data_IF_562024255813
#
_entry.id   IF_562024255813
#
_cell.length_a   1.000
_cell.length_b   1.000
_cell.length_c   1.000
_cell.angle_alpha   90.00
_cell.angle_beta   90.00
_cell.angle_gamma   90.00
#
_symmetry.space_group_name_H-M   'P 1'
#
loop_
_entity.id
_entity.type
_entity.pdbx_description
1 polymer ?
#
# COMPACT_ATOMS: atom_id res chain seq x y z
N UNK A 1 25.85 45.78 -7.46
CA UNK A 1 25.83 44.96 -6.36
C UNK A 1 24.96 44.28 -6.99
N UNK A 2 25.34 43.10 -7.05
CA UNK A 2 23.97 41.63 -7.97
C UNK A 2 23.80 40.69 -7.24
N UNK A 3 24.17 40.38 -6.27
CA UNK A 3 24.42 39.27 -5.45
C UNK A 3 22.57 38.89 -4.89
N UNK A 4 21.86 39.66 -4.91
CA UNK A 4 20.65 39.66 -4.25
C UNK A 4 19.34 38.92 -4.12
N UNK A 5 19.36 38.08 -5.50
CA UNK A 5 18.26 37.87 -6.06
C UNK A 5 18.26 35.82 -6.40
N UNK A 6 19.31 35.38 -6.16
CA UNK A 6 19.59 34.01 -6.47
C UNK A 6 19.13 33.29 -5.86
N UNK A 7 18.36 33.14 -4.55
CA UNK A 7 18.00 32.13 -3.50
C UNK A 7 16.27 32.46 -3.23
N UNK A 8 15.75 32.26 -4.20
CA UNK A 8 13.96 32.44 -4.13
C UNK A 8 13.05 31.48 -4.92
N UNK A 9 13.72 30.57 -6.02
CA UNK A 9 13.16 30.11 -6.79
C UNK A 9 13.17 28.51 -6.63
N UNK A 10 13.01 28.05 -5.37
CA UNK A 10 12.77 26.33 -4.99
C UNK A 10 11.43 25.77 -4.14
N UNK A 11 10.22 27.05 -4.29
CA UNK A 11 9.22 26.34 -3.77
C UNK A 11 8.31 25.26 -4.68
N UNK A 12 8.04 25.60 -5.43
CA UNK A 12 7.29 24.89 -6.48
C UNK A 12 7.77 23.22 -6.50
N UNK A 13 8.47 22.80 -6.63
CA UNK A 13 9.36 21.21 -6.21
C UNK A 13 8.40 20.75 -5.43
N UNK A 14 8.37 21.02 -4.01
CA UNK A 14 8.30 20.81 -2.79
C UNK A 14 6.65 20.54 -2.78
N UNK A 15 5.70 21.23 -3.17
CA UNK A 15 4.62 21.40 -3.13
C UNK A 15 3.86 20.07 -4.17
N UNK A 16 4.57 20.77 -5.13
CA UNK A 16 4.39 19.09 -6.22
C UNK A 16 4.77 17.81 -5.23
N UNK A 17 5.52 17.38 -5.16
CA UNK A 17 5.30 16.24 -4.50
C UNK A 17 4.63 16.08 -3.12
N UNK A 18 4.57 16.97 -2.31
CA UNK A 18 3.69 16.72 -1.32
C UNK A 18 1.79 16.50 -1.95
N UNK A 19 1.55 17.06 -2.67
CA UNK A 19 0.48 16.65 -4.10
C UNK A 19 0.15 15.57 -4.13
N UNK A 20 1.69 15.12 -4.84
CA UNK A 20 1.06 13.56 -5.35
C UNK A 20 0.82 12.65 -4.11
N UNK A 21 1.93 12.58 -3.09
CA UNK A 21 1.91 12.05 -1.44
C UNK A 21 0.48 12.33 -1.56
N UNK A 22 -0.09 13.22 -1.36
CA UNK A 22 -1.70 13.50 -0.66
C UNK A 22 -2.80 12.75 -1.42
N UNK A 23 -2.56 12.82 -3.32
CA UNK A 23 -3.38 12.38 -4.14
C UNK A 23 -3.09 10.62 -4.22
N UNK A 24 -1.80 10.51 -4.11
CA UNK A 24 -1.72 8.29 -4.12
C UNK A 24 -2.10 8.22 -2.55
N UNK A 25 -2.18 8.57 -1.66
CA UNK A 25 -3.03 8.25 -0.24
C UNK A 25 -4.41 8.44 -0.07
N UNK A 26 -5.16 9.25 -0.94
CA UNK A 26 -6.57 9.51 -1.25
C UNK A 26 -6.89 8.58 -2.02
N UNK A 27 -6.34 7.89 -3.17
CA UNK A 27 -6.80 6.85 -4.17
C UNK A 27 -6.48 5.38 -3.66
N UNK A 28 -5.17 5.65 -2.25
CA UNK A 28 -5.01 4.21 -1.34
C UNK A 28 -6.35 3.88 -0.27
N UNK A 29 -6.67 5.09 0.12
CA UNK A 29 -7.94 5.27 1.35
C UNK A 29 -9.06 5.49 0.41
N UNK A 30 -8.94 5.48 -0.81
CA UNK A 30 -10.48 5.41 -1.53
C UNK A 30 -11.33 3.70 -1.45
N UNK A 31 -12.73 3.91 -0.74
CA UNK A 31 -13.42 2.81 -0.93
C UNK A 31 -13.50 1.60 -1.36
N UNK A 32 -13.54 1.78 -2.85
CA UNK A 32 -13.27 0.91 -3.72
C UNK A 32 -12.00 -0.07 -3.70
N UNK A 33 -11.00 0.79 -3.31
CA UNK A 33 -9.69 0.54 -3.56
C UNK A 33 -9.41 -0.39 -1.72
N UNK A 34 -9.81 0.19 -0.77
CA UNK A 34 -9.71 -0.68 0.43
C UNK A 34 -10.94 -1.97 0.06
N UNK A 35 -11.88 -1.95 -0.48
CA UNK A 35 -12.57 -3.41 -0.48
C UNK A 35 -11.90 -4.11 -1.05
N UNK A 36 -11.44 -4.01 -2.52
CA UNK A 36 -10.64 -4.47 -3.34
C UNK A 36 -9.66 -5.43 -2.77
N UNK A 37 -8.62 -4.41 -1.79
CA UNK A 37 -7.57 -4.63 -0.98
C UNK A 37 -8.07 -5.89 -0.13
N UNK A 38 -8.95 -5.66 0.55
CA UNK A 38 -9.34 -6.42 2.03
C UNK A 38 -10.24 -7.66 1.63
N UNK A 39 -10.35 -7.99 0.12
CA UNK A 39 -10.77 -9.38 -0.37
C UNK A 39 -9.90 -10.03 -0.84
N UNK A 40 -8.59 -9.13 -1.76
CA UNK A 40 -7.71 -9.82 -2.50
C UNK A 40 -7.11 -10.54 -0.69
N UNK A 41 -6.84 -9.64 -0.02
CA UNK A 41 -5.39 -10.37 1.55
C UNK A 41 -6.49 -11.21 2.48
N UNK A 42 -8.07 -11.52 2.27
CA UNK A 42 -8.76 -12.51 2.98
C UNK A 42 -8.21 -13.66 2.01
N UNK A 43 -9.01 -13.70 0.50
CA UNK A 43 -8.53 -15.18 0.31
C UNK A 43 -7.22 -15.63 -0.20
N UNK A 44 -6.44 -14.65 -0.46
CA UNK A 44 -5.11 -15.02 -1.00
C UNK A 44 -4.50 -15.66 0.67
N UNK A 45 -4.24 -14.25 1.71
CA UNK A 45 -3.83 -14.48 2.77
C UNK A 45 -4.55 -15.93 3.57
N UNK A 46 -5.47 -16.20 3.65
CA UNK A 46 -6.07 -17.56 4.19
C UNK A 46 -5.42 -19.10 3.64
N UNK A 47 -5.17 -18.73 2.18
CA UNK A 47 -4.95 -19.81 1.78
C UNK A 47 -3.67 -19.94 1.71
N UNK A 48 -2.53 -18.88 1.83
CA UNK A 48 -1.42 -18.76 2.07
C UNK A 48 -1.00 -19.34 3.68
N UNK A 49 -1.87 -18.72 4.79
CA UNK A 49 -1.66 -18.92 5.79
C UNK A 49 -1.96 -20.88 5.88
N UNK A 50 -2.96 -21.12 5.71
CA UNK A 50 -3.33 -22.91 5.34
C UNK A 50 -2.63 -23.45 4.90
N UNK A 51 -1.53 -23.38 3.86
CA UNK A 51 -0.39 -23.69 3.58
C UNK A 51 0.89 -24.08 3.73
N UNK A 52 1.19 -22.68 4.54
CA UNK A 52 2.44 -22.04 5.41
C UNK A 52 2.37 -22.51 7.03
N UNK A 53 1.29 -22.23 7.52
CA UNK A 53 0.99 -22.57 8.89
C UNK A 53 -0.11 -23.59 9.29
N UNK A 54 -0.61 -24.07 8.08
CA UNK A 54 -2.00 -24.69 8.47
C UNK A 54 -1.91 -26.18 9.78
N UNK A 55 -0.44 -26.25 9.51
CA UNK A 55 0.09 -27.87 10.38
C UNK A 55 0.31 -27.69 11.66
N UNK A 56 0.61 -26.18 11.84
CA UNK A 56 1.14 -25.78 13.53
C UNK A 56 -0.07 -25.42 14.29
N UNK A 57 -1.71 -24.61 13.20
CA UNK A 57 -2.24 -24.64 13.88
C UNK A 57 -3.31 -25.86 14.88
N UNK A 58 -3.16 -26.59 13.38
CA UNK A 58 -3.64 -28.07 13.91
C UNK A 58 -2.76 -28.72 15.12
N UNK A 59 -1.59 -28.35 15.58
CA UNK A 59 -1.10 -28.37 16.67
C UNK A 59 -1.06 -27.82 17.87
N UNK A 60 -1.55 -26.34 17.51
CA UNK A 60 -1.22 -25.38 18.44
C UNK A 60 -0.17 -24.70 18.90
N UNK A 61 0.55 -24.64 17.93
CA UNK A 61 2.26 -24.36 18.28
C UNK A 61 2.11 -22.29 17.82
N UNK A 62 1.23 -21.47 18.12
CA UNK A 62 1.39 -20.37 17.97
C UNK A 62 2.53 -19.32 18.88
N UNK A 63 3.89 -19.62 18.33
CA UNK A 63 4.64 -18.23 18.36
C UNK A 63 4.20 -17.09 18.46
N UNK A 64 4.90 -16.06 18.81
CA UNK A 64 4.81 -14.71 18.19
C UNK A 64 5.31 -14.64 16.94
N UNK A 65 6.61 -15.10 16.69
CA UNK A 65 7.20 -15.23 15.43
C UNK A 65 6.33 -15.79 14.41
N UNK A 66 5.44 -16.93 14.87
CA UNK A 66 4.29 -17.22 13.77
C UNK A 66 3.52 -16.41 13.31
N UNK A 67 2.85 -15.66 14.75
CA UNK A 67 1.54 -14.81 14.78
C UNK A 67 2.13 -13.68 13.34
N UNK A 68 3.49 -13.12 13.48
CA UNK A 68 3.89 -12.06 12.81
C UNK A 68 4.13 -13.13 11.33
N UNK A 69 4.53 -14.00 11.06
CA UNK A 69 4.70 -14.30 9.89
C UNK A 69 2.73 -14.35 9.17
N UNK A 70 2.17 -14.39 9.94
CA UNK A 70 0.45 -15.03 9.35
C UNK A 70 -0.18 -13.61 9.55
N UNK A 71 0.01 -13.14 10.16
CA UNK A 71 -0.04 -11.22 9.81
C UNK A 71 0.65 -10.44 8.84
N UNK A 72 1.82 -11.32 8.25
CA UNK A 72 2.72 -10.46 7.19
C UNK A 72 2.06 -11.28 5.81
N UNK A 73 1.45 -12.10 6.20
CA UNK A 73 0.96 -13.13 5.02
C UNK A 73 -0.41 -12.54 4.02
N UNK A 74 -1.00 -12.45 5.25
CA UNK A 74 -2.42 -11.25 5.36
C UNK A 74 -1.75 -9.63 4.47
N UNK A 75 -0.71 -9.01 5.18
CA UNK A 75 -0.47 -7.65 4.69
C UNK A 75 0.01 -7.65 3.54
N UNK A 76 0.80 -8.53 2.76
CA UNK A 76 1.31 -8.63 1.45
C UNK A 76 0.36 -8.66 0.31
N UNK A 77 -0.54 -9.72 0.02
CA UNK A 77 -1.97 -9.54 -0.85
C UNK A 77 -2.52 -7.74 -0.95
N UNK A 78 -2.93 -7.81 0.09
CA UNK A 78 -3.62 -5.99 0.39
C UNK A 78 -2.61 -4.94 -0.10
N UNK A 79 -1.61 -5.02 0.14
CA UNK A 79 -0.44 -4.00 -0.59
C UNK A 79 -0.41 -4.21 -1.34
N UNK A 80 -0.13 -5.27 -2.06
CA UNK A 80 0.34 -5.68 -3.59
C UNK A 80 -1.36 -5.08 -4.64
N UNK A 81 -2.39 -5.02 -4.13
CA UNK A 81 -3.86 -5.09 -4.40
C UNK A 81 -3.82 -3.86 -4.14
N UNK A 82 -3.44 -2.92 -3.37
CA UNK A 82 -3.83 -1.13 -3.00
C UNK A 82 -2.77 -0.47 -3.91
N UNK A 83 -1.38 -1.16 -4.01
CA UNK A 83 -0.37 -0.37 -5.19
C UNK A 83 -1.30 -0.48 -6.19
N UNK A 84 -1.33 -1.79 -6.99
CA UNK A 84 -1.92 -1.76 -8.53
C UNK A 84 -3.27 -0.89 -8.07
N UNK A 85 -3.98 -1.24 -7.65
CA UNK A 85 -5.23 -0.11 -7.68
C UNK A 85 -5.23 1.45 -7.98
N UNK A 86 -4.00 1.64 -6.78
CA UNK A 86 -3.71 3.32 -7.46
C UNK A 86 -3.08 3.57 -8.34
N UNK A 87 -1.95 2.26 -8.88
CA UNK A 87 -1.24 2.72 -10.13
C UNK A 87 -2.45 3.21 -11.75
N UNK A 88 -3.36 1.97 -11.62
CA UNK A 88 -4.29 2.09 -12.60
C UNK A 88 -4.92 3.46 -12.83
N UNK A 89 -5.64 3.28 -11.39
CA UNK A 89 -6.52 5.13 -11.03
C UNK A 89 -5.55 5.91 -11.88
N UNK A 90 -4.56 5.84 -11.58
CA UNK A 90 -3.63 7.03 -11.85
C UNK A 90 -3.25 7.09 -13.51
N UNK A 91 -3.41 6.22 -13.74
CA UNK A 91 -3.23 5.87 -15.69
C UNK A 91 -4.76 6.26 -16.18
N UNK A 92 -5.41 5.84 -15.45
CA UNK A 92 -7.07 6.46 -15.99
C UNK A 92 -7.09 7.85 -16.05
N UNK A 93 -7.27 8.56 -14.88
CA UNK A 93 -7.01 9.77 -14.93
C UNK A 93 -5.78 11.13 -15.46
N UNK A 94 -4.95 10.08 -16.36
CA UNK A 94 -4.46 10.70 -17.68
C UNK A 94 -4.60 10.90 -18.81
N UNK A 95 -5.46 9.85 -18.72
CA UNK A 95 -6.16 9.69 -20.13
C UNK A 95 -7.48 10.63 -20.15
N UNK A 96 -8.04 11.14 -19.40
CA UNK A 96 -9.14 12.42 -19.49
C UNK A 96 -8.38 13.35 -19.70
#
# INVERSE_FOLDING_TARGET
>A
MSESQAHALQPTARIARTQAVWNWLRLATHPATVRRALFTAIIVGTVLITINHGDALLRGELSGVRITQMLLTLAVPYIVSTVSSVSTRRELGQKE
#
